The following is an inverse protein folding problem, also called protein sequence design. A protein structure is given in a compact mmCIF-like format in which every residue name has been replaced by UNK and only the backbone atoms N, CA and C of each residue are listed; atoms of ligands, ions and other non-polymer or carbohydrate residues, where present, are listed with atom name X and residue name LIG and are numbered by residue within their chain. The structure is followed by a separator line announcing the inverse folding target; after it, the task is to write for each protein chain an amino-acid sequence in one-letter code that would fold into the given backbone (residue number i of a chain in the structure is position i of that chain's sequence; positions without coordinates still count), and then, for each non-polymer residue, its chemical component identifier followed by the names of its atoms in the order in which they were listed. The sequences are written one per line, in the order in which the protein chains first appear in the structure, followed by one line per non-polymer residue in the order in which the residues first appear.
data_IF_349929911406
#
_entry.id   IF_349929911406
#
_cell.length_a   1.000
_cell.length_b   1.000
_cell.length_c   1.000
_cell.angle_alpha   90.00
_cell.angle_beta   90.00
_cell.angle_gamma   90.00
#
_symmetry.space_group_name_H-M   'P 1'
#
loop_
_entity.id
_entity.type
_entity.pdbx_description
1 polymer ?
#
# COMPACT_ATOMS: atom_id res chain seq x y z
N UNK A 1 30.31 -0.27 -18.90
CA UNK A 1 28.95 -0.97 -19.07
C UNK A 1 28.11 -1.79 -18.06
N UNK A 2 26.97 -1.21 -18.07
CA UNK A 2 26.17 -1.63 -16.62
C UNK A 2 24.98 -2.61 -17.98
N UNK A 3 25.51 -4.11 -17.58
CA UNK A 3 24.80 -4.73 -18.39
C UNK A 3 22.94 -4.77 -17.94
N UNK A 4 22.40 -3.97 -18.76
CA UNK A 4 20.60 -3.65 -19.02
C UNK A 4 19.48 -5.42 -18.50
N UNK A 5 19.81 -5.54 -17.14
CA UNK A 5 19.21 -6.51 -16.10
C UNK A 5 18.24 -6.93 -17.17
N UNK A 6 17.74 -8.02 -17.88
CA UNK A 6 16.65 -8.74 -18.37
C UNK A 6 15.45 -8.40 -17.07
N UNK A 7 14.54 -7.20 -17.79
CA UNK A 7 13.20 -7.13 -17.19
C UNK A 7 12.13 -8.35 -16.97
N UNK A 8 11.94 -8.68 -15.85
CA UNK A 8 11.40 -10.10 -16.25
C UNK A 8 9.79 -10.08 -15.95
N UNK A 9 9.16 -9.01 -16.75
CA UNK A 9 7.95 -8.01 -16.76
C UNK A 9 7.28 -8.58 -18.31
N UNK A 10 6.28 -9.62 -18.47
CA UNK A 10 5.83 -9.74 -19.70
C UNK A 10 4.62 -9.58 -19.63
N UNK A 11 4.40 -9.09 -20.91
CA UNK A 11 2.85 -8.39 -21.47
C UNK A 11 2.55 -9.51 -22.19
N UNK A 12 0.92 -9.65 -22.27
CA UNK A 12 0.18 -10.62 -22.76
C UNK A 12 -0.14 -10.40 -23.56
N UNK A 13 0.37 -10.97 -25.51
CA UNK A 13 0.39 -10.45 -26.49
C UNK A 13 -1.22 -10.29 -27.50
N UNK A 14 -2.09 -11.54 -26.64
CA UNK A 14 -3.27 -11.21 -27.20
C UNK A 14 -4.48 -10.18 -26.41
N UNK A 15 -4.05 -9.40 -25.39
CA UNK A 15 -4.71 -8.52 -25.07
C UNK A 15 -3.87 -7.07 -24.60
N UNK A 16 -2.77 -7.24 -25.14
CA UNK A 16 -1.69 -6.45 -25.46
C UNK A 16 -1.30 -5.72 -23.93
N UNK A 17 -1.34 -6.59 -22.61
CA UNK A 17 -1.30 -6.12 -21.30
C UNK A 17 -2.68 -5.17 -21.19
N UNK A 18 -3.70 -4.95 -21.55
CA UNK A 18 -5.00 -4.80 -21.04
C UNK A 18 -5.79 -5.40 -19.74
N UNK A 19 -5.42 -6.91 -20.60
CA UNK A 19 -6.01 -8.13 -19.24
C UNK A 19 -7.67 -8.47 -19.60
N UNK A 20 -8.45 -7.51 -20.89
CA UNK A 20 -9.48 -7.47 -21.11
C UNK A 20 -9.39 -7.71 -22.91
N UNK A 21 -10.39 -8.12 -23.35
CA UNK A 21 -10.54 -7.64 -24.62
C UNK A 21 -12.02 -7.42 -24.81
N UNK A 22 -12.53 -6.58 -25.19
CA UNK A 22 -14.28 -6.06 -26.33
C UNK A 22 -14.82 -6.24 -24.32
N UNK A 23 -14.22 -6.26 -23.17
CA UNK A 23 -15.07 -6.16 -21.85
C UNK A 23 -15.07 -7.10 -21.39
N UNK A 24 -14.80 -8.16 -21.67
CA UNK A 24 -14.21 -9.73 -21.27
C UNK A 24 -12.76 -10.05 -20.76
N UNK A 25 -12.64 -11.03 -19.91
CA UNK A 25 -11.14 -11.00 -19.50
C UNK A 25 -10.83 -11.98 -20.45
N UNK A 26 -9.33 -11.37 -20.78
CA UNK A 26 -8.46 -12.22 -21.60
C UNK A 26 -8.38 -13.42 -21.62
N UNK A 27 -8.78 -14.32 -22.40
CA UNK A 27 -8.81 -15.56 -22.28
C UNK A 27 -7.42 -16.89 -22.03
N UNK A 28 -6.38 -16.36 -22.33
CA UNK A 28 -4.53 -16.21 -22.78
C UNK A 28 -4.38 -15.82 -21.16
N UNK A 29 -4.43 -14.88 -21.04
CA UNK A 29 -3.95 -14.43 -19.47
C UNK A 29 -4.82 -14.32 -18.43
N UNK A 30 -5.99 -14.79 -18.55
CA UNK A 30 -6.81 -15.12 -17.45
C UNK A 30 -7.26 -13.48 -16.45
N UNK A 31 -7.40 -12.47 -17.26
CA UNK A 31 -7.42 -11.32 -16.85
C UNK A 31 -6.14 -10.52 -16.45
N UNK A 32 -4.90 -11.06 -16.45
CA UNK A 32 -4.24 -10.62 -15.73
C UNK A 32 -3.55 -9.10 -16.89
N UNK A 33 -3.33 -9.58 -17.81
CA UNK A 33 -2.43 -8.50 -18.61
C UNK A 33 -1.42 -8.10 -18.48
N UNK A 34 -0.67 -7.69 -17.18
CA UNK A 34 1.00 -7.64 -17.02
C UNK A 34 1.01 -8.82 -15.87
N UNK A 35 2.42 -9.24 -16.10
CA UNK A 35 2.80 -10.36 -15.04
C UNK A 35 4.34 -10.08 -14.92
N UNK A 36 4.78 -10.18 -13.33
CA UNK A 36 6.22 -10.40 -13.32
C UNK A 36 6.48 -11.76 -12.69
N UNK A 37 7.57 -12.44 -13.35
CA UNK A 37 8.21 -13.60 -13.05
C UNK A 37 9.24 -13.31 -12.19
N UNK A 38 9.42 -14.18 -10.91
CA UNK A 38 10.81 -14.13 -10.12
C UNK A 38 11.00 -15.45 -9.88
N UNK A 39 11.75 -16.09 -10.43
CA UNK A 39 12.36 -17.28 -10.26
C UNK A 39 13.13 -16.97 -8.89
N UNK A 40 12.77 -17.44 -7.82
CA UNK A 40 13.59 -17.68 -6.68
C UNK A 40 14.27 -18.97 -6.37
N UNK A 41 15.67 -18.67 -6.67
CA UNK A 41 16.70 -20.36 -6.96
C UNK A 41 16.31 -20.95 -6.03
N UNK A 42 15.91 -22.13 -5.55
CA UNK A 42 15.60 -22.97 -4.67
C UNK A 42 13.80 -23.24 -4.17
N UNK A 43 13.04 -22.16 -4.77
CA UNK A 43 11.51 -22.99 -4.22
C UNK A 43 11.24 -23.69 -5.40
N UNK A 44 10.38 -24.85 -4.59
CA UNK A 44 9.75 -25.94 -5.96
C UNK A 44 8.72 -25.45 -6.70
N UNK A 45 8.25 -24.50 -6.11
CA UNK A 45 7.26 -24.02 -6.69
C UNK A 45 7.38 -22.27 -7.54
N UNK A 46 7.32 -22.66 -9.12
CA UNK A 46 7.14 -21.01 -9.49
C UNK A 46 6.22 -19.88 -9.72
N UNK A 47 6.47 -18.72 -8.93
CA UNK A 47 5.80 -17.77 -8.93
C UNK A 47 5.47 -16.72 -9.43
N UNK A 48 4.11 -15.76 -9.86
CA UNK A 48 3.65 -15.13 -11.04
C UNK A 48 3.11 -13.99 -9.85
N UNK A 49 3.32 -12.70 -10.06
CA UNK A 49 3.44 -11.68 -9.10
C UNK A 49 2.60 -10.91 -10.45
N UNK A 50 1.56 -10.30 -9.85
CA UNK A 50 0.58 -9.22 -10.54
C UNK A 50 0.02 -8.32 -9.70
N UNK A 51 -0.83 -7.58 -10.07
CA UNK A 51 -1.79 -6.66 -9.75
C UNK A 51 -3.38 -6.97 -9.90
N UNK A 52 -3.34 -7.30 -8.84
CA UNK A 52 -5.02 -7.86 -8.73
C UNK A 52 -6.00 -6.83 -7.90
N UNK A 53 -5.70 -5.59 -7.84
CA UNK A 53 -6.48 -4.24 -7.56
C UNK A 53 -7.57 -3.73 -8.65
N UNK A 54 -8.74 -4.26 -8.59
CA UNK A 54 -9.57 -3.53 -9.13
C UNK A 54 -9.66 -1.64 -8.52
N UNK A 55 -9.65 -0.61 -9.23
CA UNK A 55 -9.66 0.73 -8.48
C UNK A 55 -11.24 1.01 -9.54
N UNK A 56 -12.10 1.43 -8.29
CA UNK A 56 -13.10 2.17 -9.00
C UNK A 56 -13.32 2.87 -7.86
N UNK A 57 -14.17 3.92 -7.93
CA UNK A 57 -14.67 5.07 -7.28
C UNK A 57 -15.30 4.79 -6.29
N UNK A 58 -16.19 3.96 -6.12
CA UNK A 58 -17.22 3.07 -4.70
C UNK A 58 -16.35 2.46 -3.85
N UNK A 59 -15.16 1.72 -4.59
CA UNK A 59 -14.51 0.60 -3.50
C UNK A 59 -13.15 2.12 -3.05
N UNK A 60 -12.92 2.95 -3.96
CA UNK A 60 -11.49 3.54 -3.04
C UNK A 60 -12.42 4.24 -1.85
N UNK A 61 -13.77 5.03 -1.96
CA UNK A 61 -14.81 5.80 -1.09
C UNK A 61 -14.58 4.75 0.27
N UNK A 62 -15.50 3.79 0.04
CA UNK A 62 -15.69 2.70 1.12
C UNK A 62 -14.20 2.48 2.01
N UNK A 63 -12.82 2.02 1.22
CA UNK A 63 -12.19 2.15 1.79
C UNK A 63 -11.47 3.41 2.72
N UNK A 64 -11.49 4.39 1.95
CA UNK A 64 -11.39 5.44 2.55
C UNK A 64 -11.89 6.10 3.85
N UNK A 65 -13.00 5.54 3.77
CA UNK A 65 -14.43 5.47 5.07
C UNK A 65 -13.71 4.70 6.25
N UNK A 66 -13.72 3.60 5.90
CA UNK A 66 -12.89 2.36 6.79
C UNK A 66 -12.29 2.99 7.50
N UNK A 67 -10.79 3.16 7.10
CA UNK A 67 -9.81 4.14 7.40
C UNK A 67 -10.32 5.36 8.42
N UNK A 68 -10.89 6.03 8.08
CA UNK A 68 -11.31 6.90 8.83
C UNK A 68 -12.08 6.90 10.16
N UNK A 69 -12.98 5.64 9.59
CA UNK A 69 -13.72 5.36 11.13
C UNK A 69 -12.68 4.50 11.93
N UNK A 70 -12.13 3.64 11.78
CA UNK A 70 -10.95 3.12 12.05
C UNK A 70 -10.09 3.92 12.94
N UNK A 71 -9.17 5.08 12.36
CA UNK A 71 -8.75 6.03 12.94
C UNK A 71 -9.44 7.05 14.01
N UNK A 72 -10.67 7.10 14.06
CA UNK A 72 -11.69 7.42 14.85
C UNK A 72 -11.92 6.66 15.89
N UNK A 73 -12.17 5.27 15.79
CA UNK A 73 -12.32 4.91 17.02
C UNK A 73 -11.23 4.31 17.70
N UNK A 74 -9.56 4.34 17.35
CA UNK A 74 -8.82 4.17 17.64
C UNK A 74 -8.36 5.64 18.41
N UNK A 75 -8.58 6.52 18.34
CA UNK A 75 -8.62 7.70 19.14
C UNK A 75 -9.67 7.94 19.92
N UNK A 76 -10.58 6.91 19.89
CA UNK A 76 -11.83 7.54 21.12
C UNK A 76 -11.43 5.96 21.78
N UNK A 77 -10.96 5.03 21.78
CA UNK A 77 -10.07 4.27 22.79
C UNK A 77 -8.94 4.69 23.31
N UNK A 78 -8.71 5.33 22.66
CA UNK A 78 -7.09 6.00 23.74
C UNK A 78 -7.86 7.02 24.28
N UNK A 79 -8.32 7.85 24.20
CA UNK A 79 -8.94 9.09 24.73
C UNK A 79 -9.72 8.42 26.24
N UNK A 80 -10.48 7.28 25.80
CA UNK A 80 -11.31 6.53 26.97
C UNK A 80 -9.83 5.90 28.06
N UNK A 81 -9.29 5.37 27.42
CA UNK A 81 -7.71 5.10 28.14
C UNK A 81 -7.08 6.19 28.64
N UNK A 82 -6.73 7.10 28.55
CA UNK A 82 -6.77 8.26 29.31
C UNK A 82 -7.52 9.08 29.93
N UNK A 83 -8.77 9.03 29.75
CA UNK A 83 -9.73 9.01 30.68
C UNK A 83 -9.59 8.44 32.39
N UNK A 84 -9.28 7.19 31.85
CA UNK A 84 -9.30 6.39 33.00
C UNK A 84 -7.71 6.42 33.48
N UNK A 85 -7.07 6.25 32.77
CA UNK A 85 -5.25 7.16 33.63
C UNK A 85 -5.44 8.52 34.49
N UNK A 86 -6.17 9.16 34.42
CA UNK A 86 -6.52 10.54 35.24
C UNK A 86 -7.13 10.39 36.36
N UNK A 87 -8.09 8.93 35.98
CA UNK A 87 -8.95 9.19 37.13
C UNK A 87 -7.73 7.81 38.32
N UNK A 88 -7.05 7.35 37.61
CA UNK A 88 -6.32 6.38 38.31
C UNK A 88 -5.40 7.53 39.44
N UNK A 89 -4.97 8.74 38.78
CA UNK A 89 -3.91 9.44 39.35
C UNK A 89 -4.63 10.33 40.82
N UNK A 90 -6.06 10.59 40.03
CA UNK A 90 -6.76 11.24 41.54
C UNK A 90 -6.93 10.21 42.38
N UNK A 91 -7.34 8.40 42.23
CA UNK A 91 -7.59 8.04 43.30
C UNK A 91 -6.73 7.43 44.27
N UNK A 92 -5.52 7.13 43.38
CA UNK A 92 -3.96 7.31 44.74
C UNK A 92 -3.74 8.61 44.95
N UNK A 93 -3.95 10.46 44.62
CA UNK A 93 -4.11 11.11 45.09
C UNK A 93 -5.22 11.38 46.76
N UNK A 94 -6.18 10.32 46.09
CA UNK A 94 -7.61 10.56 47.37
C UNK A 94 -6.95 9.46 48.85
N UNK A 95 -6.20 8.28 48.22
CA UNK A 95 -5.65 7.08 49.16
C UNK A 95 -4.40 7.77 49.81
N UNK A 96 -3.45 8.49 49.37
CA UNK A 96 -2.16 9.10 49.99
C UNK A 96 -2.75 10.36 50.69
N UNK A 97 -3.78 11.15 50.83
CA UNK A 97 -4.50 12.20 51.15
C UNK A 97 -5.20 11.17 52.54
N UNK A 98 -5.94 10.45 52.26
CA UNK A 98 -6.58 9.87 53.69
C UNK A 98 -5.50 8.69 54.21
N UNK A 99 -4.06 8.96 53.81
CA UNK A 99 -2.79 7.47 54.79
C UNK A 99 -3.28 6.49 54.64
N UNK A 100 -4.29 5.93 53.73
CA UNK A 100 -4.41 4.94 53.20
C UNK A 100 -3.09 3.93 52.29
N UNK A 101 -2.79 2.74 52.78
CA UNK A 101 -1.83 2.03 51.92
C UNK A 101 -2.01 1.72 49.86
N UNK A 102 -1.06 2.02 49.39
CA UNK A 102 -1.57 1.56 47.78
C UNK A 102 -1.75 -0.13 48.07
N UNK A 103 -1.46 -0.99 48.40
CA UNK A 103 -1.91 -2.06 48.86
C UNK A 103 -3.47 -2.23 48.68
N UNK A 104 -4.75 -1.33 49.27
CA UNK A 104 -5.81 -1.58 49.90
C UNK A 104 -6.47 -0.94 48.59
N UNK A 105 -5.68 -0.56 47.59
CA UNK A 105 -6.60 -0.12 46.00
C UNK A 105 -7.33 -1.11 45.48
N UNK A 106 -6.56 -2.20 45.47
CA UNK A 106 -7.26 -3.46 45.21
C UNK A 106 -8.89 -3.78 45.42
N UNK A 107 -9.16 -3.37 47.12
CA UNK A 107 -10.47 -3.86 47.79
C UNK A 107 -11.01 -2.77 47.91
N UNK A 108 -10.61 -1.48 47.73
CA UNK A 108 -11.48 -0.58 47.85
C UNK A 108 -12.64 -0.55 46.25
N UNK A 109 -13.46 -0.74 46.99
CA UNK A 109 -15.15 -0.48 45.82
C UNK A 109 -14.96 1.28 45.80
N UNK A 110 -14.76 1.92 44.45
CA UNK A 110 -14.50 3.09 44.23
C UNK A 110 -15.20 3.44 42.51
N UNK A 111 -15.87 3.85 42.56
CA UNK A 111 -16.32 4.31 40.89
C UNK A 111 -15.11 4.77 40.31
N UNK A 112 -14.01 5.24 40.52
CA UNK A 112 -12.77 5.85 39.84
C UNK A 112 -11.96 4.65 39.43
N UNK A 113 -11.97 3.85 40.47
CA UNK A 113 -11.25 2.38 40.43
C UNK A 113 -12.06 1.53 39.80
N UNK A 114 -13.21 1.69 39.60
CA UNK A 114 -13.69 0.63 38.74
C UNK A 114 -13.99 1.13 37.11
N UNK A 115 -13.76 2.20 36.58
CA UNK A 115 -13.67 3.16 35.76
C UNK A 115 -11.95 2.74 34.76
N UNK A 116 -11.23 2.85 36.13
CA UNK A 116 -9.54 2.73 35.95
C UNK A 116 -9.57 1.42 35.09
N UNK A 117 -10.43 0.08 36.06
CA UNK A 117 -10.37 -1.26 35.44
C UNK A 117 -10.80 -1.35 34.26
N UNK A 118 -11.88 -0.80 33.88
CA UNK A 118 -12.37 -0.65 32.60
C UNK A 118 -11.69 -0.01 31.55
N UNK A 119 -10.93 1.19 31.72
CA UNK A 119 -10.05 1.51 30.51
C UNK A 119 -8.37 1.17 30.59
N UNK A 120 -8.02 0.04 31.76
CA UNK A 120 -7.18 -0.95 31.42
C UNK A 120 -7.08 -1.97 30.08
N UNK A 121 -8.64 -2.49 30.37
CA UNK A 121 -9.12 -3.87 29.43
C UNK A 121 -9.27 -3.36 28.06
N UNK A 122 -9.70 -1.72 28.31
CA UNK A 122 -9.50 -1.09 26.83
C UNK A 122 -8.48 -0.55 26.43
N UNK A 123 -7.78 -0.61 26.70
CA UNK A 123 -6.11 -0.18 26.27
C UNK A 123 -5.55 -1.37 26.09
N UNK A 124 -6.08 -2.65 26.65
CA UNK A 124 -5.14 -3.51 25.96
C UNK A 124 -5.99 -4.43 24.70
N UNK A 125 -7.17 -4.34 24.77
CA UNK A 125 -7.77 -4.26 23.58
C UNK A 125 -7.37 -3.03 22.24
N UNK A 126 -7.09 -2.20 22.43
CA UNK A 126 -6.45 -1.21 21.36
C UNK A 126 -5.15 -1.77 21.05
N UNK A 127 -4.19 -1.98 22.05
CA UNK A 127 -2.76 -2.60 21.87
C UNK A 127 -3.09 -3.65 21.02
N UNK A 128 -3.67 -4.68 21.07
CA UNK A 128 -4.07 -6.14 20.73
C UNK A 128 -4.74 -5.71 18.90
N UNK A 129 -6.07 -4.59 18.55
CA UNK A 129 -6.44 -4.38 17.77
C UNK A 129 -5.24 -3.67 16.97
N UNK A 130 -4.08 -2.70 17.02
CA UNK A 130 -3.39 -2.21 16.37
C UNK A 130 -2.36 -3.48 15.60
N UNK A 131 -1.86 -4.59 16.86
CA UNK A 131 -1.16 -5.01 16.71
C UNK A 131 -1.57 -5.61 15.01
N UNK A 132 -2.51 -6.53 15.67
CA UNK A 132 -3.46 -6.95 14.57
C UNK A 132 -3.76 -6.83 12.83
N UNK A 133 -4.01 -5.55 13.10
CA UNK A 133 -4.13 -4.36 11.49
C UNK A 133 -2.59 -4.94 11.32
N UNK A 134 -1.81 -4.51 12.02
CA UNK A 134 0.03 -4.61 11.46
C UNK A 134 -0.25 -5.93 10.87
N UNK A 135 -0.52 -7.10 11.24
CA UNK A 135 -0.51 -8.47 10.83
C UNK A 135 -1.30 -8.76 9.46
N UNK A 136 -2.50 -7.92 9.55
CA UNK A 136 -3.21 -7.97 7.53
C UNK A 136 -2.91 -7.35 6.86
N UNK A 137 -1.48 -6.57 6.78
CA UNK A 137 -1.32 -5.51 5.78
C UNK A 137 -0.16 -6.92 5.21
N UNK A 138 -0.30 -7.82 4.16
CA UNK A 138 0.23 -8.37 3.32
C UNK A 138 1.63 -7.92 2.87
N UNK A 139 2.81 -8.33 3.80
CA UNK A 139 4.14 -8.26 3.49
C UNK A 139 4.69 -8.73 2.00
N UNK A 140 5.40 -8.05 1.54
CA UNK A 140 7.02 -8.73 0.77
C UNK A 140 7.06 -9.65 1.46
N UNK A 141 7.37 -10.98 0.37
CA UNK A 141 7.64 -11.89 0.87
C UNK A 141 9.24 -11.82 0.24
N UNK A 142 9.60 -12.45 1.93
CA UNK A 142 11.27 -12.16 2.38
C UNK A 142 12.09 -13.16 1.44
N UNK A 143 13.25 -13.00 0.96
CA UNK A 143 14.04 -13.31 -0.08
C UNK A 143 14.80 -14.17 1.00
N UNK A 144 14.57 -15.47 0.30
CA UNK A 144 15.55 -16.62 1.06
C UNK A 144 16.90 -16.18 0.90
N UNK A 145 17.81 -16.51 1.79
CA UNK A 145 19.38 -15.67 2.36
C UNK A 145 20.19 -16.84 1.29
N UNK A 146 19.89 -17.41 0.44
CA UNK A 146 20.60 -18.06 -0.07
C UNK A 146 20.65 -17.31 -1.57
N UNK A 147 21.84 -17.00 -2.00
CA UNK A 147 22.37 -16.70 -3.05
C UNK A 147 21.62 -16.36 -4.15
N UNK A 148 20.44 -16.02 -4.46
CA UNK A 148 19.45 -16.49 -5.54
C UNK A 148 20.10 -15.22 -6.60
N UNK A 149 21.11 -15.80 -7.59
CA UNK A 149 21.68 -15.07 -9.09
C UNK A 149 20.26 -14.92 -9.67
N UNK A 150 19.90 -13.41 -9.56
CA UNK A 150 18.95 -12.81 -10.35
C UNK A 150 19.06 -13.62 -11.66
N UNK A 151 18.33 -13.61 -12.35
CA UNK A 151 17.42 -13.96 -13.43
C UNK A 151 18.33 -14.54 -14.90
N UNK A 152 18.41 -16.15 -14.63
CA UNK A 152 18.62 -16.46 -15.68
C UNK A 152 17.35 -16.09 -16.58
N UNK A 153 17.10 -16.33 -17.76
CA UNK A 153 16.32 -15.57 -18.62
C UNK A 153 15.33 -16.98 -19.00
N UNK A 154 14.07 -16.70 -17.67
CA UNK A 154 13.75 -17.86 -17.14
C UNK A 154 12.46 -17.47 -18.62
N UNK A 155 12.10 -18.62 -19.85
CA UNK A 155 11.72 -18.52 -20.70
C UNK A 155 10.08 -18.88 -19.86
N UNK A 156 9.11 -17.34 -19.83
CA UNK A 156 7.83 -17.44 -19.05
C UNK A 156 7.11 -17.78 -20.40
N UNK A 157 6.28 -18.91 -20.45
CA UNK A 157 4.97 -19.36 -21.72
C UNK A 157 3.13 -18.68 -20.75
N UNK A 158 3.27 -18.09 -21.79
CA UNK A 158 1.61 -17.61 -21.05
C UNK A 158 0.57 -19.30 -21.25
N UNK A 159 0.71 -20.02 -21.77
CA UNK A 159 0.57 -21.63 -21.72
C UNK A 159 0.15 -21.83 -20.36
N UNK A 160 1.69 -21.58 -19.98
CA UNK A 160 2.08 -22.55 -18.50
C UNK A 160 1.17 -21.69 -17.06
N UNK A 161 0.54 -20.84 -17.46
CA UNK A 161 0.11 -20.09 -16.67
C UNK A 161 -1.01 -20.34 -15.45
N UNK A 162 -1.21 -21.70 -15.13
CA UNK A 162 -1.58 -22.77 -14.40
C UNK A 162 -1.28 -23.06 -13.25
N UNK A 163 0.38 -23.22 -13.91
CA UNK A 163 1.08 -24.06 -12.90
C UNK A 163 1.81 -22.86 -11.90
N UNK A 164 2.07 -21.63 -12.10
CA UNK A 164 2.37 -20.37 -11.74
C UNK A 164 1.31 -20.17 -9.94
N UNK A 165 1.62 -20.30 -8.87
CA UNK A 165 1.06 -19.54 -8.13
C UNK A 165 0.97 -18.14 -8.24
N UNK A 166 -0.08 -17.65 -7.98
CA UNK A 166 -0.27 -16.18 -8.61
C UNK A 166 -0.60 -15.62 -7.09
N UNK A 167 0.37 -14.46 -7.11
CA UNK A 167 0.44 -13.30 -5.72
C UNK A 167 -0.13 -11.82 -6.60
N UNK A 168 -0.70 -11.64 -5.72
CA UNK A 168 -1.36 -10.23 -5.70
C UNK A 168 -0.60 -9.18 -5.21
N UNK A 169 0.04 -9.02 -5.87
CA UNK A 169 1.19 -7.78 -5.43
C UNK A 169 0.23 -6.12 -4.64
N UNK A 170 -0.43 -5.70 -5.24
CA UNK A 170 -1.31 -4.89 -4.07
C UNK A 170 -1.08 -4.56 -2.76
N UNK A 171 -1.23 -6.23 -2.49
CA UNK A 171 -1.29 -5.97 -0.88
C UNK A 171 -0.18 -5.76 -0.12
N UNK A 172 0.83 -5.45 -0.93
CA UNK A 172 2.38 -5.09 -0.31
C UNK A 172 2.18 -3.70 -0.60
N UNK A 173 1.86 -2.81 -1.11
CA UNK A 173 1.60 -1.47 -1.10
C UNK A 173 1.33 -1.04 0.25
N UNK A 174 2.77 0.22 0.95
CA UNK A 174 1.93 0.68 2.33
C UNK A 174 1.10 1.45 1.90
N UNK A 175 0.83 2.29 2.90
CA UNK A 175 -1.00 3.04 3.06
C UNK A 175 -0.75 4.53 1.81
N UNK A 176 0.20 5.16 2.34
CA UNK A 176 0.83 6.15 1.31
C UNK A 176 0.52 6.24 -0.26
N UNK A 177 1.49 5.00 -0.93
CA UNK A 177 1.71 4.40 -1.97
C UNK A 177 0.06 4.47 -2.77
N UNK A 178 0.03 3.10 -1.61
CA UNK A 178 -1.94 3.30 -2.20
C UNK A 178 -3.09 4.21 -2.47
N UNK A 179 -2.38 5.13 -1.59
CA UNK A 179 -2.75 6.50 -1.54
C UNK A 179 -3.02 7.11 -2.82
N UNK A 180 -1.76 7.33 -2.77
CA UNK A 180 -1.11 7.94 -4.22
C UNK A 180 -1.46 7.15 -5.58
N UNK A 181 -1.46 6.09 -5.64
CA UNK A 181 -2.14 5.86 -6.85
C UNK A 181 -4.02 5.76 -6.58
N UNK A 182 -4.46 5.55 -5.29
CA UNK A 182 -5.85 6.18 -5.54
C UNK A 182 -5.97 7.83 -6.28
N UNK A 183 -5.46 8.29 -5.62
CA UNK A 183 -5.61 9.66 -5.89
C UNK A 183 -5.48 10.09 -7.60
N UNK A 184 -4.21 9.54 -7.92
CA UNK A 184 -3.72 9.68 -9.56
C UNK A 184 -4.98 9.15 -10.47
N UNK A 185 -5.46 7.97 -9.87
CA UNK A 185 -6.78 7.83 -10.18
C UNK A 185 -8.10 8.63 -10.59
N UNK A 186 -8.13 8.89 -9.58
CA UNK A 186 -8.92 9.77 -8.62
C UNK A 186 -8.42 11.26 -10.49
N UNK A 187 -7.98 11.40 -10.33
CA UNK A 187 -7.13 12.80 -10.97
C UNK A 187 -7.55 12.23 -12.07
N UNK A 188 -7.13 10.94 -13.01
CA UNK A 188 -7.63 11.03 -14.38
C UNK A 188 -9.16 11.01 -14.38
N UNK A 189 -9.68 10.30 -13.81
CA UNK A 189 -11.31 9.98 -13.52
C UNK A 189 -12.16 11.59 -13.52
N UNK A 190 -11.27 12.60 -13.04
CA UNK A 190 -11.98 14.16 -13.12
C UNK A 190 -11.54 14.61 -14.58
N UNK A 191 -10.58 14.61 -14.84
CA UNK A 191 -9.90 14.83 -16.17
C UNK A 191 -10.58 14.21 -17.29
N UNK A 192 -11.68 13.06 -16.61
CA UNK A 192 -12.18 12.11 -18.01
C UNK A 192 -11.48 11.56 -18.97
N UNK A 193 -10.04 11.36 -18.09
CA UNK A 193 -8.83 10.54 -19.38
C UNK A 193 -9.29 8.94 -19.04
N UNK A 194 -9.35 8.47 -20.32
CA UNK A 194 -9.02 6.94 -20.81
C UNK A 194 -8.63 6.06 -19.53
N UNK A 195 -7.27 6.38 -19.62
CA UNK A 195 -6.25 5.39 -19.09
C UNK A 195 -5.90 6.31 -17.74
N UNK A 196 -5.47 5.82 -16.82
CA UNK A 196 -4.43 5.91 -15.79
C UNK A 196 -3.06 5.63 -15.99
N UNK A 197 -2.02 6.78 -16.89
CA UNK A 197 -0.93 6.76 -17.13
C UNK A 197 0.01 7.06 -16.15
N UNK A 198 1.50 6.76 -16.27
CA UNK A 198 2.39 6.68 -15.47
C UNK A 198 2.46 8.33 -14.56
N UNK A 199 2.44 9.29 -15.37
CA UNK A 199 2.15 10.70 -15.74
C UNK A 199 1.59 11.09 -14.58
N UNK A 200 0.19 10.72 -13.99
CA UNK A 200 -1.18 10.81 -13.11
C UNK A 200 0.00 10.61 -11.78
N UNK A 201 0.50 9.02 -11.97
CA UNK A 201 1.08 8.26 -10.81
C UNK A 201 2.16 9.68 -10.36
N UNK A 202 3.02 10.27 -11.51
CA UNK A 202 3.96 11.16 -11.00
C UNK A 202 3.33 11.95 -10.57
N UNK A 203 2.40 13.39 -10.95
CA UNK A 203 1.69 13.93 -10.46
C UNK A 203 1.29 13.90 -9.36
N UNK A 204 0.38 12.47 -9.00
CA UNK A 204 0.06 12.55 -7.52
C UNK A 204 1.62 12.16 -6.64
N UNK A 205 2.60 11.96 -6.77
CA UNK A 205 3.84 11.31 -6.10
C UNK A 205 4.43 12.83 -5.69
N UNK A 206 4.64 13.89 -7.00
CA UNK A 206 4.72 15.29 -6.21
C UNK A 206 4.25 16.13 -5.19
N UNK A 207 3.04 15.67 -4.47
CA UNK A 207 2.07 15.92 -3.71
C UNK A 207 3.01 15.28 -1.83
N UNK A 208 3.52 13.95 -2.36
CA UNK A 208 3.80 13.41 -1.05
C UNK A 208 5.39 13.88 -0.71
N UNK A 209 5.64 14.84 0.41
CA UNK A 209 6.58 14.83 1.49
C UNK A 209 7.89 14.61 1.31
N UNK A 210 8.28 13.13 1.33
CA UNK A 210 8.91 12.31 0.95
C UNK A 210 9.69 12.13 -0.66
N UNK A 211 8.60 12.07 -1.53
CA UNK A 211 8.95 12.09 -2.94
C UNK A 211 9.84 13.93 -3.33
N UNK A 212 9.00 15.04 -2.32
CA UNK A 212 9.68 16.27 -2.22
C UNK A 212 10.86 16.49 -1.98
N UNK A 213 11.27 15.35 -0.65
CA UNK A 213 12.75 15.85 -0.07
C UNK A 213 13.30 14.99 -0.96
N UNK A 214 13.27 14.11 -2.33
CA UNK A 214 14.23 13.46 -2.86
C UNK A 214 14.86 14.93 -4.09
N UNK A 215 13.39 15.74 -4.83
CA UNK A 215 13.42 16.31 -5.67
C UNK A 215 14.26 18.18 -4.55
N UNK A 216 14.03 17.97 -3.60
CA UNK A 216 14.35 19.29 -3.11
C UNK A 216 16.43 19.00 -2.86
N UNK A 217 16.26 17.88 -2.61
CA UNK A 217 17.92 17.25 -2.59
C UNK A 217 18.70 17.18 -4.22
N UNK A 218 17.68 16.84 -5.21
CA UNK A 218 18.66 17.31 -6.85
C UNK A 218 18.15 18.65 -6.85
N UNK A 219 18.05 19.69 -6.55
CA UNK A 219 17.44 20.79 -6.38
C UNK A 219 16.14 21.64 -7.76
N UNK A 220 15.41 20.68 -7.44
CA UNK A 220 14.15 20.79 -8.24
C UNK A 220 13.08 21.05 -8.06
N UNK A 221 12.72 22.17 -8.47
CA UNK A 221 11.08 22.82 -7.72
C UNK A 221 10.32 22.02 -8.36
N UNK A 222 9.52 21.26 -7.80
CA UNK A 222 8.86 20.08 -7.40
C UNK A 222 7.45 20.94 -8.19
N UNK A 223 7.07 21.78 -7.21
CA UNK A 223 6.05 22.97 -7.54
C UNK A 223 5.75 23.35 -9.25
N UNK A 224 6.68 24.18 -9.63
CA UNK A 224 7.10 24.22 -10.95
C UNK A 224 6.72 22.99 -11.77
N UNK A 225 7.75 21.88 -11.74
CA UNK A 225 7.03 20.77 -12.48
C UNK A 225 6.00 20.23 -12.52
N UNK A 226 5.24 20.07 -11.29
CA UNK A 226 3.45 19.57 -11.17
C UNK A 226 2.99 20.45 -11.84
N UNK A 227 2.98 21.79 -12.04
CA UNK A 227 1.88 22.40 -12.92
C UNK A 227 2.09 22.19 -14.33
N UNK A 228 3.56 22.43 -14.40
CA UNK A 228 3.81 22.03 -15.91
C UNK A 228 3.13 21.06 -16.43
N UNK A 229 3.48 19.36 -15.91
CA UNK A 229 2.41 18.64 -16.12
C UNK A 229 1.52 18.30 -16.03
N UNK A 230 0.86 19.17 -14.92
CA UNK A 230 -0.81 19.01 -14.77
C UNK A 230 -1.73 20.01 -16.31
N UNK A 231 -0.33 21.11 -16.98
CA UNK A 231 -1.06 21.77 -18.02
C UNK A 231 -0.82 21.02 -19.26
N UNK A 232 0.04 20.16 -19.24
CA UNK A 232 0.63 18.86 -20.35
C UNK A 232 -0.61 17.93 -20.13
N UNK A 233 -1.21 17.69 -19.03
CA UNK A 233 -2.38 16.20 -19.22
C UNK A 233 -3.55 17.14 -19.44
N UNK A 234 -3.72 18.51 -19.20
CA UNK A 234 -5.06 19.01 -20.00
C UNK A 234 -5.35 18.75 -21.64
N UNK A 235 -4.18 18.06 -21.77
CA UNK A 235 -4.23 18.22 -23.50
C UNK A 235 -4.17 16.72 -24.29
N UNK A 236 -4.59 15.79 -23.13
CA UNK A 236 -4.97 14.48 -23.37
C UNK A 236 -6.60 14.15 -23.78
N UNK A 237 -6.36 14.01 -24.97
CA UNK A 237 -8.15 13.91 -25.53
C UNK A 237 -8.58 12.90 -25.16
N UNK A 238 -8.17 11.81 -25.06
CA UNK A 238 -8.37 10.36 -24.95
C UNK A 238 -9.39 10.49 -24.02
N UNK A 239 -10.74 10.23 -23.60
CA UNK A 239 -11.97 9.82 -23.37
C UNK A 239 -12.30 8.59 -23.20
N UNK A 240 -12.74 8.27 -22.29
CA UNK A 240 -13.63 6.90 -22.04
C UNK A 240 -14.06 6.84 -20.67
N UNK A 241 -14.24 5.00 -20.09
CA UNK A 241 -14.04 4.41 -18.98
C UNK A 241 -12.33 4.50 -18.69
N UNK A 242 -12.31 4.91 -17.43
CA UNK A 242 -11.04 4.46 -16.79
C UNK A 242 -10.58 3.45 -16.63
N UNK A 243 -9.56 3.20 -16.98
CA UNK A 243 -8.63 1.85 -16.89
C UNK A 243 -7.27 2.32 -16.24
N UNK A 244 -6.71 0.96 -16.31
CA UNK A 244 -5.29 0.80 -15.96
C UNK A 244 -4.46 0.73 -17.18
N UNK A 245 -3.88 1.89 -17.61
CA UNK A 245 -2.33 1.65 -18.53
C UNK A 245 -1.32 0.23 -18.33
N UNK A 246 -0.97 -0.37 -19.58
CA UNK A 246 -0.32 -1.43 -19.58
C UNK A 246 1.34 -1.00 -18.60
N UNK A 247 1.52 0.29 -19.63
CA UNK A 247 2.76 1.05 -18.20
C UNK A 247 2.39 1.48 -17.05
N UNK A 248 1.23 1.76 -16.47
CA UNK A 248 1.35 2.12 -15.34
C UNK A 248 1.34 0.55 -14.09
N UNK A 249 0.26 -0.70 -14.94
CA UNK A 249 0.79 -2.15 -14.36
C UNK A 249 2.06 -2.44 -14.30
N UNK A 250 3.14 -1.76 -15.42
CA UNK A 250 4.74 -2.31 -15.41
C UNK A 250 5.32 -1.55 -14.34
N UNK A 251 5.18 -0.11 -14.03
CA UNK A 251 5.28 0.44 -13.07
C UNK A 251 4.99 -0.31 -11.66
N UNK A 252 3.79 -0.43 -11.68
CA UNK A 252 3.37 -1.06 -10.22
C UNK A 252 4.51 -2.93 -9.96
N UNK A 253 4.55 -3.31 -11.00
CA UNK A 253 5.49 -4.72 -11.05
C UNK A 253 6.84 -4.33 -10.45
N UNK A 254 7.19 -3.60 -11.40
CA UNK A 254 8.79 -2.60 -11.72
C UNK A 254 8.98 -1.83 -9.44
N UNK A 255 8.23 -1.08 -9.12
CA UNK A 255 8.28 -0.87 -7.47
C UNK A 255 8.62 -1.72 -6.81
N UNK A 256 7.43 -2.80 -7.27
CA UNK A 256 7.24 -4.24 -6.54
C UNK A 256 8.80 -4.90 -6.53
N UNK A 257 9.41 -5.40 -7.81
CA UNK A 257 10.82 -6.11 -8.13
C UNK A 257 11.89 -5.05 -7.17
N UNK A 258 11.99 -3.64 -7.40
CA UNK A 258 12.86 -2.71 -6.39
C UNK A 258 12.66 -2.74 -5.19
N UNK A 259 11.39 -2.53 -4.27
CA UNK A 259 11.31 -2.91 -3.12
C UNK A 259 11.63 -4.61 -2.41
N UNK A 260 11.29 -5.46 -3.77
CA UNK A 260 11.89 -7.05 -2.87
C UNK A 260 13.32 -6.83 -3.43
N UNK A 261 13.73 -6.40 -4.35
CA UNK A 261 15.77 -6.00 -4.55
C UNK A 261 16.24 -5.48 -3.40
N UNK A 262 15.22 -4.92 -2.69
CA UNK A 262 16.22 -3.98 -1.49
C UNK A 262 15.40 -4.54 0.04
N UNK A 263 14.91 -5.78 -0.08
CA UNK A 263 14.10 -6.85 0.92
C UNK A 263 13.54 -5.70 1.92
N UNK A 264 12.95 -4.67 1.21
CA UNK A 264 12.19 -4.14 2.16
C UNK A 264 10.42 -5.28 2.31
N UNK A 265 9.97 -4.44 3.63
CA UNK A 265 8.48 -5.16 3.82
C UNK A 265 7.45 -4.60 3.18
N UNK A 266 7.61 -3.50 2.72
CA UNK A 266 6.52 -2.58 2.02
C UNK A 266 7.30 -1.98 0.47
N UNK A 267 6.06 -2.08 -0.37
CA UNK A 267 6.75 -1.01 -1.84
C UNK A 267 6.25 0.61 -1.08
N UNK A 268 6.92 1.32 -1.13
CA UNK A 268 6.99 2.68 -0.79
C UNK A 268 6.73 3.40 -1.81
N UNK A 269 6.52 4.73 -1.47
CA UNK A 269 6.39 6.26 -2.29
C UNK A 269 7.55 6.40 -3.20
N UNK A 270 8.48 6.16 -2.85
CA UNK A 270 9.79 5.97 -3.24
C UNK A 270 10.59 4.68 -4.17
N UNK A 271 9.63 4.35 -4.44
CA UNK A 271 9.76 2.76 -5.08
C UNK A 271 8.64 3.00 -6.52
N UNK A 272 7.68 3.31 -6.12
CA UNK A 272 6.56 4.37 -6.88
C UNK A 272 7.27 4.89 -7.91
N UNK A 273 8.03 6.21 -7.38
CA UNK A 273 8.82 7.28 -7.90
C UNK A 273 10.14 6.91 -8.86
N UNK A 274 10.72 5.46 -8.71
CA UNK A 274 11.48 4.83 -9.49
C UNK A 274 10.97 4.52 -10.30
N UNK A 275 9.89 3.80 -10.29
CA UNK A 275 8.90 2.77 -11.55
C UNK A 275 8.52 3.64 -12.12
N UNK A 276 8.04 5.44 -12.14
CA UNK A 276 7.41 6.07 -12.57
C UNK A 276 7.89 7.33 -13.80
N UNK A 277 9.15 7.06 -13.27
CA UNK A 277 10.07 8.37 -13.81
C UNK A 277 11.03 7.55 -14.83
#
# INVERSE_FOLDING_TARGET
MIKKEANPIYVCPECAGLGNINGADCKQCAGLGVVLVLEAVGLKEKELYYWGRKLSYFKILEKRRERRIRVLLNALLFIFGLIGFLLLIKALYDLKSAGIGLADMINIKNEYTAVWWLSLLVDMYLIYRINQESKLKGKIKKKPMVKASFLEESKFDWSDLKEYKKIDISRSFDQQSLGTIEESWLSAARMQHKFLDNVHIFVALLKNSQVNMVFGRLSIDYKHLAEKIKSALTKITESGKLELSVESKKAFLEAYAQAYKQRKDKVGVTDLLYATA
#
